data_IF_257242476819
#
_entry.id   IF_257242476819
#
_cell.length_a   1.000
_cell.length_b   1.000
_cell.length_c   1.000
_cell.angle_alpha   90.00
_cell.angle_beta   90.00
_cell.angle_gamma   90.00
#
_symmetry.space_group_name_H-M   'P 1'
#
loop_
_entity.id
_entity.type
_entity.pdbx_description
1 polymer ?
#
# COMPACT_ATOMS: atom_id res chain seq x y z
N UNK A 1 -3.10 25.55 12.36
CA UNK A 1 -2.27 24.97 13.58
C UNK A 1 -1.66 23.54 12.40
N UNK A 2 -0.58 23.70 11.57
CA UNK A 2 -0.17 21.97 11.31
C UNK A 2 0.02 21.39 12.46
N UNK A 3 -0.82 20.14 12.51
CA UNK A 3 -0.98 19.08 13.73
C UNK A 3 0.99 18.39 13.06
N UNK A 4 1.93 18.29 13.42
CA UNK A 4 3.19 17.57 13.07
C UNK A 4 2.82 16.18 13.07
N UNK A 5 2.63 15.63 11.98
CA UNK A 5 2.46 14.60 11.51
C UNK A 5 3.41 13.60 11.81
N UNK A 6 3.74 12.77 13.34
CA UNK A 6 4.71 12.08 13.35
C UNK A 6 4.76 10.43 13.29
N UNK A 7 5.94 9.02 12.37
CA UNK A 7 5.51 8.38 12.02
C UNK A 7 5.44 7.69 13.48
N UNK A 8 4.64 6.30 13.24
CA UNK A 8 4.14 5.86 13.88
C UNK A 8 5.10 4.82 14.78
N UNK A 9 5.30 4.40 16.22
CA UNK A 9 7.37 3.97 16.74
C UNK A 9 8.46 5.32 16.92
N UNK A 10 7.86 6.28 15.68
CA UNK A 10 9.02 7.40 16.39
C UNK A 10 9.02 7.78 17.72
N UNK A 11 8.04 8.05 18.21
CA UNK A 11 7.74 9.28 19.94
C UNK A 11 6.80 8.25 20.68
N UNK A 12 6.58 6.78 20.11
CA UNK A 12 5.60 6.21 21.31
C UNK A 12 6.20 4.02 21.18
N UNK A 13 6.52 3.80 22.04
CA UNK A 13 6.41 2.20 22.49
C UNK A 13 5.71 1.01 21.94
N UNK A 14 4.54 1.33 21.16
CA UNK A 14 3.79 0.38 21.34
C UNK A 14 2.84 0.58 19.52
N UNK A 15 3.90 0.93 19.13
CA UNK A 15 3.70 1.41 17.57
C UNK A 15 5.00 0.48 16.51
N UNK A 16 4.53 -0.35 15.78
CA UNK A 16 5.72 -0.22 14.76
C UNK A 16 5.37 0.04 13.13
N UNK A 17 5.46 1.09 12.85
CA UNK A 17 5.59 1.08 11.09
C UNK A 17 6.99 0.31 10.32
N UNK A 18 6.37 -0.34 9.88
CA UNK A 18 7.25 -1.10 8.28
C UNK A 18 7.11 -0.42 7.39
N UNK A 19 8.56 -0.60 6.34
CA UNK A 19 8.42 0.24 5.11
C UNK A 19 9.41 -0.29 4.56
N UNK A 20 9.60 -0.09 2.89
CA UNK A 20 10.82 -0.65 2.03
C UNK A 20 11.83 0.72 1.47
N UNK A 21 12.87 0.81 1.82
CA UNK A 21 13.62 1.59 1.52
C UNK A 21 14.81 0.84 0.50
N UNK A 22 14.72 1.01 -0.61
CA UNK A 22 16.05 0.44 -1.38
C UNK A 22 15.82 -0.87 -1.21
N UNK A 23 15.14 -1.54 -1.37
CA UNK A 23 14.49 -3.00 -1.43
C UNK A 23 14.93 -3.49 -0.51
N UNK A 24 15.44 -2.63 1.18
CA UNK A 24 15.56 -3.38 2.07
C UNK A 24 14.19 -3.39 3.11
N UNK A 25 13.53 -4.24 3.56
CA UNK A 25 12.59 -4.11 5.05
C UNK A 25 12.88 -3.75 6.08
N UNK A 26 12.76 -2.30 6.55
CA UNK A 26 12.95 -1.45 7.95
C UNK A 26 11.98 -1.30 8.99
N UNK A 27 11.68 -1.64 10.24
CA UNK A 27 10.81 -0.50 10.49
C UNK A 27 11.16 0.78 11.61
N UNK A 28 10.35 1.50 12.07
CA UNK A 28 10.37 2.38 12.80
C UNK A 28 9.58 1.70 14.28
N UNK A 29 10.64 1.66 15.63
CA UNK A 29 10.09 1.14 16.44
C UNK A 29 11.02 2.14 18.00
N UNK A 30 10.12 2.10 18.53
CA UNK A 30 11.40 2.94 20.10
C UNK A 30 11.85 3.75 19.88
N UNK A 31 11.27 4.92 18.58
CA UNK A 31 12.07 6.03 18.25
C UNK A 31 13.76 5.71 17.52
N UNK A 32 13.40 4.32 17.17
CA UNK A 32 14.87 3.99 15.72
C UNK A 32 14.48 3.51 14.84
N UNK A 33 15.53 3.41 13.61
CA UNK A 33 15.00 2.51 12.32
C UNK A 33 15.80 1.18 12.35
N UNK A 34 15.06 -0.27 12.50
CA UNK A 34 16.01 -1.26 12.33
C UNK A 34 15.41 -1.92 11.36
N UNK A 35 16.63 -2.60 10.70
CA UNK A 35 17.04 -3.67 9.95
C UNK A 35 16.06 -4.68 10.39
N UNK A 36 15.42 -5.65 9.15
CA UNK A 36 14.35 -6.97 9.18
C UNK A 36 15.58 -8.10 9.85
N UNK A 37 16.72 -7.76 9.75
CA UNK A 37 17.91 -8.73 10.43
C UNK A 37 18.08 -8.45 12.57
N UNK A 38 17.26 -7.60 12.60
CA UNK A 38 17.40 -6.93 14.03
C UNK A 38 15.91 -6.88 14.44
N UNK A 39 14.60 -7.21 13.29
CA UNK A 39 13.72 -7.62 14.38
C UNK A 39 13.21 -8.65 15.05
N UNK A 40 12.67 -8.01 16.61
CA UNK A 40 12.95 -8.77 17.61
C UNK A 40 11.64 -9.97 17.62
N UNK A 41 12.19 -11.26 17.88
CA UNK A 41 11.31 -12.47 18.15
C UNK A 41 9.56 -12.12 18.21
N UNK A 42 9.17 -11.25 18.85
CA UNK A 42 7.69 -11.07 19.15
C UNK A 42 7.17 -10.46 17.79
N UNK A 43 7.97 -9.46 17.04
CA UNK A 43 7.76 -8.63 16.29
C UNK A 43 7.48 -9.83 14.78
N UNK A 44 8.82 -10.56 14.20
CA UNK A 44 8.62 -11.64 14.05
C UNK A 44 7.58 -12.76 13.68
N UNK A 45 6.93 -13.05 14.78
CA UNK A 45 5.96 -13.90 15.40
C UNK A 45 4.79 -13.00 14.63
N UNK A 46 4.55 -11.92 15.27
CA UNK A 46 3.34 -11.51 14.82
C UNK A 46 3.12 -11.31 13.17
N UNK A 47 3.97 -10.75 12.32
CA UNK A 47 3.88 -11.41 11.11
C UNK A 47 4.09 -12.26 10.53
N UNK A 48 4.12 -13.58 11.02
CA UNK A 48 4.08 -14.65 10.62
C UNK A 48 2.82 -15.09 11.23
N UNK A 49 1.93 -14.72 12.39
CA UNK A 49 1.13 -15.16 12.37
C UNK A 49 -0.15 -14.66 11.12
N UNK A 50 -0.04 -13.01 10.96
CA UNK A 50 -0.74 -12.73 10.45
C UNK A 50 -0.44 -13.30 8.48
N UNK A 51 0.46 -13.68 7.92
CA UNK A 51 0.71 -14.57 6.99
C UNK A 51 0.19 -15.80 6.84
N UNK A 52 0.52 -16.63 8.18
CA UNK A 52 -0.09 -17.73 8.08
C UNK A 52 -2.36 -17.97 8.17
N UNK A 53 -2.41 -17.11 8.76
CA UNK A 53 -3.93 -16.57 8.63
C UNK A 53 -4.56 -15.96 7.36
N UNK A 54 -3.57 -15.72 6.14
CA UNK A 54 -3.94 -15.45 4.91
C UNK A 54 -4.17 -16.47 3.88
N UNK A 55 -4.50 -17.20 3.54
CA UNK A 55 -4.25 -19.08 3.04
C UNK A 55 -3.75 -18.44 1.48
N UNK A 56 -4.42 -17.24 0.85
CA UNK A 56 -4.04 -17.14 -0.34
C UNK A 56 -2.88 -16.73 -0.41
N UNK A 57 -2.34 -15.82 0.26
CA UNK A 57 -0.72 -15.05 0.80
C UNK A 57 0.11 -16.29 0.99
N UNK A 58 0.09 -17.13 1.73
CA UNK A 58 0.72 -18.25 2.91
C UNK A 58 0.85 -19.16 0.88
N UNK A 59 0.05 -19.49 0.02
CA UNK A 59 0.62 -20.09 -0.99
C UNK A 59 0.95 -19.26 -2.00
N UNK A 60 0.80 -18.45 -1.99
CA UNK A 60 1.50 -17.51 -3.04
C UNK A 60 3.42 -17.04 -2.62
N UNK A 61 3.33 -16.92 -1.02
CA UNK A 61 5.04 -17.02 -0.86
C UNK A 61 5.58 -18.52 -0.47
N UNK A 62 5.14 -19.59 -0.59
CA UNK A 62 5.46 -20.77 -0.64
C UNK A 62 5.92 -20.80 -2.04
N UNK A 63 5.45 -20.20 -2.79
CA UNK A 63 5.58 -20.85 -4.05
C UNK A 63 6.90 -20.11 -4.67
N UNK A 64 6.65 -18.83 -4.18
CA UNK A 64 8.30 -17.71 -4.15
C UNK A 64 9.54 -18.29 -3.65
N UNK A 65 8.97 -18.61 -2.28
CA UNK A 65 10.51 -19.06 -0.97
C UNK A 65 10.13 -20.17 -0.62
N UNK A 66 10.35 -21.30 -1.31
CA UNK A 66 9.09 -22.73 -1.06
C UNK A 66 10.56 -23.57 0.18
N UNK A 67 11.49 -23.15 0.23
CA UNK A 67 12.41 -23.54 0.97
C UNK A 67 12.85 -22.58 2.33
N UNK A 68 12.48 -21.56 2.49
CA UNK A 68 12.58 -20.19 3.81
C UNK A 68 11.53 -19.96 4.19
N UNK A 69 10.89 -20.33 5.36
CA UNK A 69 10.25 -19.63 6.16
C UNK A 69 10.41 -17.79 6.56
N UNK A 70 11.15 -17.90 7.00
CA UNK A 70 11.55 -16.52 6.98
C UNK A 70 11.76 -15.19 5.76
N UNK A 71 12.23 -16.12 5.07
CA UNK A 71 12.00 -15.08 3.56
C UNK A 71 10.51 -15.04 3.12
N UNK A 72 9.65 -15.70 3.78
CA UNK A 72 8.32 -15.87 3.15
C UNK A 72 8.08 -14.59 4.37
N UNK A 73 8.17 -14.75 5.93
CA UNK A 73 7.80 -13.35 6.55
C UNK A 73 8.23 -11.95 6.23
N UNK A 74 9.51 -11.98 5.86
CA UNK A 74 10.17 -10.65 5.07
C UNK A 74 9.27 -10.20 3.60
N UNK A 75 8.94 -11.36 2.70
CA UNK A 75 8.61 -10.96 1.59
C UNK A 75 7.02 -10.59 1.93
N UNK A 76 6.43 -11.32 3.06
CA UNK A 76 4.91 -10.57 3.19
C UNK A 76 5.05 -9.28 3.48
N UNK A 77 6.16 -9.24 4.65
CA UNK A 77 5.76 -7.77 5.29
C UNK A 77 6.13 -6.81 4.18
N UNK A 78 7.20 -7.02 3.79
CA UNK A 78 7.69 -6.15 2.00
C UNK A 78 6.13 -6.09 1.39
N UNK A 79 5.83 -6.53 0.55
CA UNK A 79 4.42 -6.51 -0.03
C UNK A 79 2.90 -6.04 0.74
N UNK A 80 2.88 -6.42 1.92
CA UNK A 80 1.89 -5.81 2.72
C UNK A 80 1.76 -4.92 3.66
N UNK A 81 3.08 -4.04 4.37
CA UNK A 81 3.61 -3.21 4.93
C UNK A 81 4.89 -2.48 3.97
N UNK A 82 5.28 -1.97 3.11
CA UNK A 82 5.88 -1.29 2.54
C UNK A 82 5.78 0.13 1.97
N UNK A 83 4.98 0.44 2.50
CA UNK A 83 4.44 2.04 2.35
C UNK A 83 5.01 3.07 3.64
N UNK A 84 5.62 3.40 3.63
CA UNK A 84 5.90 4.29 5.04
C UNK A 84 4.53 5.65 4.95
N UNK A 85 4.08 5.39 6.05
CA UNK A 85 2.59 5.86 6.23
C UNK A 85 2.35 6.24 7.97
N UNK A 86 1.15 7.28 8.16
CA UNK A 86 0.74 8.00 9.29
C UNK A 86 0.11 6.62 10.12
N UNK A 87 -0.33 5.50 9.50
CA UNK A 87 -1.39 4.67 10.25
C UNK A 87 -0.25 3.83 10.86
N UNK A 88 -0.27 2.99 12.08
CA UNK A 88 0.97 2.14 12.49
C UNK A 88 0.70 0.79 11.93
N UNK A 89 1.29 -0.12 11.10
CA UNK A 89 0.86 -1.17 10.92
C UNK A 89 1.23 -2.14 11.80
N UNK A 90 1.48 -2.17 13.16
CA UNK A 90 1.31 -3.04 14.38
C UNK A 90 0.91 -1.85 15.35
N UNK A 91 0.07 -1.67 16.34
CA UNK A 91 0.05 -0.99 17.68
C UNK A 91 -0.76 -2.12 18.69
N UNK A 92 0.07 -2.16 19.74
CA UNK A 92 -0.25 -2.71 21.02
C UNK A 92 0.03 -4.17 20.37
N UNK A 93 0.64 -4.71 19.97
CA UNK A 93 1.12 -5.79 19.04
C UNK A 93 -0.08 -6.52 18.67
N UNK A 94 -0.84 -5.57 17.76
CA UNK A 94 -1.99 -6.26 16.87
C UNK A 94 -1.46 -5.63 15.63
N UNK A 95 -1.47 -6.37 14.56
CA UNK A 95 -1.10 -6.22 13.36
C UNK A 95 -2.36 -5.73 12.29
N UNK A 96 -2.58 -4.49 11.84
CA UNK A 96 -3.07 -4.08 11.01
C UNK A 96 -3.47 -5.02 9.43
N UNK A 97 -4.75 -4.76 8.79
CA UNK A 97 -4.72 -5.13 7.80
C UNK A 97 -3.25 -5.27 6.59
N UNK A 98 -3.05 -4.19 6.35
CA UNK A 98 -1.89 -3.77 6.26
C UNK A 98 -2.41 -2.68 4.68
N UNK A 99 -1.60 -1.54 3.59
CA UNK A 99 -1.72 -0.78 3.03
C UNK A 99 -1.34 -1.06 1.71
N UNK A 100 -2.10 -0.51 0.84
CA UNK A 100 -1.64 0.05 -0.23
C UNK A 100 -0.18 0.74 -0.32
N UNK A 101 0.56 0.17 -1.15
CA UNK A 101 1.65 0.91 -1.42
C UNK A 101 2.23 0.88 -3.25
N UNK A 102 2.79 1.64 -3.60
CA UNK A 102 3.23 1.41 -4.94
C UNK A 102 4.60 0.59 -5.13
N UNK A 103 4.72 -0.52 -5.24
CA UNK A 103 5.66 -1.95 -5.10
C UNK A 103 6.05 -1.79 -6.69
N UNK A 104 7.33 -1.49 -6.57
CA UNK A 104 8.15 -1.53 -7.75
C UNK A 104 7.92 -2.79 -8.79
N UNK A 105 7.06 -3.46 -8.24
CA UNK A 105 7.45 -4.94 -8.96
C UNK A 105 5.89 -5.03 -8.94
N UNK A 106 5.07 -4.40 -9.25
CA UNK A 106 3.34 -4.29 -8.94
C UNK A 106 3.34 -4.55 -10.56
N UNK A 107 3.79 -4.42 -11.46
CA UNK A 107 3.38 -4.34 -13.03
C UNK A 107 3.70 -5.80 -13.54
N UNK A 108 4.99 -6.32 -13.07
CA UNK A 108 5.33 -7.39 -13.45
C UNK A 108 5.58 -8.71 -12.44
N UNK A 109 4.22 -8.21 -11.43
CA UNK A 109 4.46 -9.43 -10.42
C UNK A 109 2.91 -10.64 -10.58
N UNK A 110 3.28 -12.20 -10.67
CA UNK A 110 2.70 -12.80 -10.88
C UNK A 110 1.66 -12.85 -9.72
N UNK A 111 1.89 -12.11 -8.47
CA UNK A 111 1.10 -12.04 -7.14
C UNK A 111 0.57 -11.10 -6.58
N UNK A 112 0.43 -10.32 -7.79
CA UNK A 112 0.02 -8.20 -7.64
C UNK A 112 -1.34 -9.17 -7.21
N UNK A 113 -2.14 -8.27 -6.64
CA UNK A 113 -3.26 -8.20 -5.31
C UNK A 113 -3.71 -9.39 -4.84
N UNK A 114 -2.75 -10.22 -4.73
CA UNK A 114 -2.50 -11.53 -3.68
C UNK A 114 -2.18 -10.89 -2.01
N UNK A 115 -0.60 -11.10 -2.31
CA UNK A 115 0.05 -10.67 -0.79
C UNK A 115 -0.59 -9.22 -0.67
N UNK A 116 -0.10 -8.18 -1.91
CA UNK A 116 -0.40 -6.99 -1.34
C UNK A 116 -1.73 -6.82 -1.64
N UNK A 117 -2.44 -5.59 -0.87
CA UNK A 117 -3.35 -4.90 -1.04
C UNK A 117 -3.68 -3.94 -2.07
N UNK A 118 -4.88 -3.87 -2.53
CA UNK A 118 -5.44 -2.85 -3.54
C UNK A 118 -5.90 -1.57 -2.45
N UNK A 119 -5.72 -0.93 -3.18
CA UNK A 119 -5.97 0.72 -2.25
C UNK A 119 -7.66 0.52 -2.29
N UNK A 120 -7.93 0.95 -1.29
CA UNK A 120 -9.28 1.33 -0.73
C UNK A 120 -9.65 2.85 -0.61
N UNK A 121 -10.62 3.45 -1.31
CA UNK A 121 -11.49 4.82 -0.54
C UNK A 121 -12.60 4.88 -0.36
N UNK A 122 -12.58 5.52 1.19
CA UNK A 122 -14.16 4.88 1.60
C UNK A 122 -14.71 3.78 1.66
N UNK A 123 -13.63 2.20 2.12
CA UNK A 123 -13.78 0.98 1.94
C UNK A 123 -14.17 0.22 0.78
N UNK A 124 -14.53 1.40 -0.54
CA UNK A 124 -14.81 0.43 -2.04
C UNK A 124 -13.33 0.41 -2.40
N UNK A 125 -12.55 -1.00 -3.33
CA UNK A 125 -11.48 -1.54 -3.86
C UNK A 125 -11.18 -0.11 -5.26
N UNK A 126 -9.67 0.03 -4.94
CA UNK A 126 -9.91 0.77 -6.77
C UNK A 126 -9.12 -0.02 -7.37
N UNK A 127 -9.55 -0.35 -8.69
CA UNK A 127 -9.25 -1.11 -9.96
C UNK A 127 -8.00 -0.26 -10.47
N UNK A 128 -6.85 -0.76 -10.72
CA UNK A 128 -5.95 -0.25 -11.91
C UNK A 128 -5.81 1.14 -12.81
N UNK A 129 -7.13 0.46 -13.40
CA UNK A 129 -7.34 1.45 -14.36
C UNK A 129 -8.06 2.64 -13.65
N UNK A 130 -8.69 2.45 -12.79
CA UNK A 130 -9.05 3.52 -11.44
C UNK A 130 -8.14 4.35 -11.19
N UNK A 131 -6.78 3.69 -10.83
CA UNK A 131 -5.61 4.05 -10.09
C UNK A 131 -4.99 4.69 -11.29
N UNK A 132 -4.63 4.45 -12.04
CA UNK A 132 -4.23 5.10 -13.47
C UNK A 132 -5.24 6.73 -13.48
N UNK A 133 -6.24 6.50 -13.71
CA UNK A 133 -6.99 7.47 -14.09
C UNK A 133 -6.84 8.45 -12.54
N UNK A 134 -6.56 8.19 -11.56
CA UNK A 134 -6.39 9.09 -10.27
C UNK A 134 -4.59 9.59 -10.74
N UNK A 135 -3.86 8.61 -10.90
CA UNK A 135 -2.51 9.08 -11.20
C UNK A 135 -2.87 10.79 -12.11
N UNK A 136 -3.05 10.26 -13.33
CA UNK A 136 -3.04 10.93 -14.52
C UNK A 136 -3.89 12.40 -13.93
N UNK A 137 -4.45 12.13 -12.97
CA UNK A 137 -5.55 13.42 -12.92
C UNK A 137 -5.02 14.18 -11.72
N UNK A 138 -3.78 13.71 -11.33
CA UNK A 138 -2.97 14.24 -9.99
C UNK A 138 -2.09 15.19 -11.34
N UNK A 139 -1.64 15.07 -12.50
CA UNK A 139 -0.83 15.53 -13.40
C UNK A 139 -1.43 16.94 -14.64
N UNK A 140 -0.68 17.06 -15.26
CA UNK A 140 -0.91 18.26 -16.58
C UNK A 140 -1.72 17.47 -17.37
N UNK A 141 -1.77 16.22 -17.49
CA UNK A 141 -2.46 15.36 -18.89
C UNK A 141 -3.58 15.58 -18.75
N UNK A 142 -4.03 15.81 -20.00
CA UNK A 142 -5.60 16.21 -20.53
C UNK A 142 -6.02 15.01 -20.79
N UNK A 143 -7.54 15.34 -21.13
CA UNK A 143 -8.46 14.46 -21.00
C UNK A 143 -8.36 13.03 -22.25
N UNK A 144 -8.08 14.22 -23.36
CA UNK A 144 -7.55 13.08 -24.77
C UNK A 144 -6.66 12.17 -24.69
N UNK A 145 -5.56 12.91 -23.81
CA UNK A 145 -4.11 12.00 -23.47
C UNK A 145 -4.17 11.12 -23.03
N UNK A 146 -5.12 10.95 -21.74
CA UNK A 146 -5.53 10.20 -20.78
C UNK A 146 -6.18 9.45 -21.43
N UNK A 147 -7.05 9.41 -22.26
CA UNK A 147 -7.99 8.18 -23.25
C UNK A 147 -7.09 7.22 -24.22
N UNK A 148 -6.23 7.98 -24.40
CA UNK A 148 -5.30 7.71 -25.51
C UNK A 148 -4.09 6.58 -24.79
N UNK A 149 -3.85 6.91 -23.61
CA UNK A 149 -3.03 6.01 -22.50
C UNK A 149 -3.65 4.74 -22.00
N UNK A 150 -4.98 5.56 -21.63
CA UNK A 150 -5.73 3.90 -21.08
C UNK A 150 -6.24 3.31 -22.41
N UNK A 151 -5.88 3.41 -23.51
CA UNK A 151 -6.62 2.63 -24.74
C UNK A 151 -8.52 2.92 -24.92
N UNK A 152 -8.88 3.72 -24.49
CA UNK A 152 -10.67 3.84 -24.24
C UNK A 152 -11.03 4.89 -24.92
N UNK A 153 -12.05 5.10 -25.50
CA UNK A 153 -12.92 6.25 -26.25
C UNK A 153 -13.15 7.74 -25.20
N UNK A 154 -13.20 8.69 -25.57
CA UNK A 154 -13.39 10.16 -24.55
C UNK A 154 -14.65 10.06 -24.14
N UNK A 155 -15.59 9.42 -24.63
CA UNK A 155 -16.75 9.02 -24.12
C UNK A 155 -17.12 8.18 -22.63
N UNK A 156 -16.08 6.94 -22.87
CA UNK A 156 -15.96 6.04 -22.07
C UNK A 156 -14.93 6.79 -21.00
N UNK A 157 -14.05 7.23 -21.00
CA UNK A 157 -12.95 7.95 -20.18
C UNK A 157 -14.07 9.04 -19.10
N UNK A 158 -15.12 9.88 -19.70
CA UNK A 158 -15.67 10.58 -19.08
C UNK A 158 -16.79 9.74 -18.16
N UNK A 159 -17.25 8.86 -18.37
CA UNK A 159 -18.17 7.64 -17.63
C UNK A 159 -17.52 6.80 -16.64
N UNK A 160 -16.02 6.77 -16.81
CA UNK A 160 -15.76 5.87 -15.60
C UNK A 160 -15.00 7.21 -14.86
N UNK A 161 -14.38 8.87 -15.40
CA UNK A 161 -14.26 9.23 -14.24
C UNK A 161 -15.69 9.99 -13.41
N UNK A 162 -16.64 10.15 -13.53
CA UNK A 162 -17.74 10.13 -12.69
C UNK A 162 -18.07 9.23 -12.22
N UNK A 163 -18.15 7.94 -12.42
CA UNK A 163 -18.43 6.69 -11.41
C UNK A 163 -17.36 6.55 -10.36
N UNK A 164 -15.96 7.14 -10.93
CA UNK A 164 -14.82 7.15 -9.85
C UNK A 164 -14.89 8.12 -9.05
N UNK A 165 -15.26 9.04 -9.59
CA UNK A 165 -15.59 10.58 -8.50
C UNK A 165 -16.69 10.79 -7.60
N UNK A 166 -17.51 10.02 -8.03
CA UNK A 166 -19.20 8.85 -6.88
C UNK A 166 -18.59 8.36 -5.85
N UNK A 167 -18.03 7.14 -6.44
CA UNK A 167 -16.94 6.43 -5.53
C UNK A 167 -16.18 6.58 -4.78
N UNK A 168 -15.71 8.05 -4.94
CA UNK A 168 -14.50 8.43 -4.08
C UNK A 168 -14.98 9.52 -3.21
N UNK A 169 -16.35 10.43 -3.26
CA UNK A 169 -16.65 11.19 -2.67
C UNK A 169 -16.67 11.98 -2.99
N UNK A 170 -15.90 12.59 -4.30
CA UNK A 170 -15.49 13.81 -4.94
C UNK A 170 -15.75 14.58 -6.17
N UNK A 171 -15.92 16.05 -5.84
CA UNK A 171 -16.82 16.48 -6.79
C UNK A 171 -15.36 17.28 -7.95
N UNK A 172 -14.30 17.33 -7.90
CA UNK A 172 -13.13 18.40 -8.79
C UNK A 172 -11.65 17.25 -9.12
N UNK A 173 -11.35 17.73 -9.85
CA UNK A 173 -10.22 16.76 -10.05
C UNK A 173 -8.67 17.22 -8.69
N UNK A 174 -9.19 18.44 -8.15
CA UNK A 174 -7.78 18.55 -7.21
C UNK A 174 -8.76 17.83 -5.83
N UNK A 175 -9.78 17.93 -5.46
CA UNK A 175 -10.38 17.20 -4.53
C UNK A 175 -9.50 15.57 -4.26
N UNK A 176 -9.53 15.05 -5.75
CA UNK A 176 -9.29 14.06 -6.22
C UNK A 176 -7.99 13.67 -5.87
N UNK A 177 -6.97 14.49 -6.45
CA UNK A 177 -5.23 15.28 -5.53
C UNK A 177 -5.02 14.72 -4.28
N UNK A 178 -5.81 15.70 -3.46
CA UNK A 178 -5.85 15.94 -2.38
C UNK A 178 -6.09 14.78 -1.52
N UNK A 179 -7.20 14.01 -1.66
CA UNK A 179 -7.10 12.81 -1.27
C UNK A 179 -6.17 11.54 -1.81
N UNK A 180 -5.80 11.26 -2.87
CA UNK A 180 -4.83 10.72 -3.20
C UNK A 180 -3.40 10.75 -2.63
N UNK A 181 -3.40 11.68 -2.28
CA UNK A 181 -1.89 11.86 -1.73
C UNK A 181 -2.24 11.72 -0.07
N UNK A 182 -3.41 11.98 0.57
CA UNK A 182 -3.21 11.39 1.22
C UNK A 182 -3.36 10.27 1.77
N UNK A 183 -3.47 9.07 0.67
CA UNK A 183 -3.68 7.59 1.05
C UNK A 183 -2.51 7.23 0.42
N UNK A 184 -1.20 7.86 -0.24
CA UNK A 184 -0.52 7.18 -0.80
C UNK A 184 -0.35 6.82 -2.56
N UNK A 185 -1.49 7.29 -2.74
CA UNK A 185 -2.06 6.64 -4.29
C UNK A 185 -0.85 7.70 -5.61
N UNK A 186 -0.48 8.46 -5.20
CA UNK A 186 0.54 9.64 -5.96
C UNK A 186 1.44 10.08 -5.24
#
# INVERSE_FOLDING_TARGET
MTKNRIYPGMLDDNSVEIFVIEDQLKAIQNGKVISFTDFSFPLIQIIEEAMNADEKALEALMQMHPGSNLRRIEQFAKCRFGGLDFTPDIKNGVIGEGDYWDCPLRSSCKHNGIICKAPKINGQTITPEELSIIRYSATATTNEVMAEELNVSFGRLHKMKQILYEKCDVQTKQEMTVKALKLNLI
#
